data_IF_888824300669
#
_entry.id   IF_888824300669
#
_cell.length_a   1.000
_cell.length_b   1.000
_cell.length_c   1.000
_cell.angle_alpha   90.00
_cell.angle_beta   90.00
_cell.angle_gamma   90.00
#
_symmetry.space_group_name_H-M   'P 1'
#
loop_
_entity.id
_entity.type
_entity.pdbx_description
1 polymer ?
#
# COMPACT_ATOMS: atom_id res chain seq x y z
N UNK A 1 -14.40 27.11 32.20
CA UNK A 1 -15.75 26.30 32.09
C UNK A 1 -16.19 25.11 31.35
N UNK A 2 -16.76 24.04 31.83
CA UNK A 2 -17.58 22.81 31.34
C UNK A 2 -17.78 23.26 30.50
N UNK A 3 -17.50 22.15 29.42
CA UNK A 3 -17.73 21.87 28.07
C UNK A 3 -19.35 21.82 27.83
N UNK A 4 -19.98 21.20 28.67
CA UNK A 4 -21.78 21.10 29.03
C UNK A 4 -22.18 21.86 29.44
N UNK A 5 -21.64 23.26 29.93
CA UNK A 5 -21.89 24.33 30.44
C UNK A 5 -22.26 25.22 29.09
N UNK A 6 -21.16 25.42 27.96
CA UNK A 6 -21.67 25.88 26.77
C UNK A 6 -22.54 25.35 25.85
N UNK A 7 -23.52 26.57 25.14
CA UNK A 7 -24.26 26.37 24.11
C UNK A 7 -24.46 25.29 23.31
N UNK A 8 -25.10 24.13 23.27
CA UNK A 8 -25.32 23.09 22.44
C UNK A 8 -24.30 23.19 21.19
N UNK A 9 -24.79 24.08 20.26
CA UNK A 9 -24.14 24.55 18.80
C UNK A 9 -22.79 24.87 18.78
N UNK A 10 -21.81 24.94 20.31
CA UNK A 10 -20.67 25.51 20.61
C UNK A 10 -19.36 24.29 20.65
N UNK A 11 -20.57 23.28 21.40
CA UNK A 11 -20.06 22.22 21.61
C UNK A 11 -19.24 21.41 20.63
N UNK A 12 -17.80 20.49 20.81
CA UNK A 12 -17.04 20.30 19.98
C UNK A 12 -17.79 18.98 19.05
N UNK A 13 -18.40 18.32 19.87
CA UNK A 13 -19.10 16.96 19.73
C UNK A 13 -20.39 17.19 18.68
N UNK A 14 -21.10 18.58 18.44
CA UNK A 14 -22.58 18.74 17.52
C UNK A 14 -21.65 19.49 17.01
N UNK A 15 -20.71 20.66 17.00
CA UNK A 15 -20.18 21.25 15.88
C UNK A 15 -19.31 20.04 14.86
N UNK A 16 -18.70 19.45 15.54
CA UNK A 16 -18.08 17.74 14.20
C UNK A 16 -19.50 17.39 13.83
N UNK A 17 -20.41 17.31 14.03
CA UNK A 17 -21.50 16.84 13.26
C UNK A 17 -21.85 17.57 12.63
N UNK A 18 -22.10 18.83 12.01
CA UNK A 18 -23.01 19.88 11.94
C UNK A 18 -21.68 20.51 10.54
N UNK A 19 -20.30 20.40 10.91
CA UNK A 19 -19.52 21.34 10.08
C UNK A 19 -18.21 20.44 9.84
N UNK A 20 -18.34 18.92 10.20
CA UNK A 20 -17.08 18.52 10.02
C UNK A 20 -15.75 18.36 11.11
N UNK A 21 -14.78 17.69 10.96
CA UNK A 21 -13.60 18.07 11.01
C UNK A 21 -12.63 19.17 11.50
N UNK A 22 -12.87 19.80 10.14
CA UNK A 22 -12.33 21.04 9.56
C UNK A 22 -12.65 22.53 10.74
N UNK A 23 -13.99 22.34 10.59
CA UNK A 23 -14.57 23.14 11.84
C UNK A 23 -14.23 23.12 13.08
N UNK A 24 -13.04 22.45 13.42
CA UNK A 24 -12.48 22.47 14.86
C UNK A 24 -11.59 22.71 15.21
N UNK A 25 -10.90 23.45 16.23
CA UNK A 25 -9.53 23.73 16.42
C UNK A 25 -8.87 22.56 16.96
N UNK A 26 -7.47 22.09 16.67
CA UNK A 26 -7.03 21.23 17.48
C UNK A 26 -6.95 20.32 18.96
N UNK A 27 -7.39 21.70 19.74
CA UNK A 27 -7.73 21.43 20.91
C UNK A 27 -9.04 20.79 21.42
N UNK A 28 -9.99 21.26 20.48
CA UNK A 28 -11.57 20.44 20.32
C UNK A 28 -11.60 19.34 20.10
N UNK A 29 -10.24 18.57 18.66
CA UNK A 29 -10.20 17.54 17.97
C UNK A 29 -9.95 16.39 19.31
N UNK A 30 -8.54 17.05 20.41
CA UNK A 30 -8.18 16.78 20.89
C UNK A 30 -9.31 16.21 22.40
N UNK A 31 -9.82 17.02 22.49
CA UNK A 31 -10.89 17.36 23.71
C UNK A 31 -11.87 16.14 23.57
N UNK A 32 -12.39 15.62 22.43
CA UNK A 32 -13.33 14.65 22.04
C UNK A 32 -12.12 13.47 22.17
N UNK A 33 -10.97 13.34 21.94
CA UNK A 33 -10.52 12.34 22.27
C UNK A 33 -9.99 11.76 23.48
N UNK A 34 -9.72 12.44 24.48
CA UNK A 34 -9.82 12.75 25.86
C UNK A 34 -10.95 12.55 26.50
N UNK A 35 -11.89 12.98 25.66
CA UNK A 35 -13.67 12.64 26.17
C UNK A 35 -13.49 13.43 27.69
N UNK A 36 -12.99 13.50 28.42
CA UNK A 36 -13.06 14.04 29.81
C UNK A 36 -11.68 15.33 30.48
N UNK A 37 -12.34 16.07 31.46
CA UNK A 37 -11.50 16.85 31.70
C UNK A 37 -10.44 15.72 32.91
N UNK A 38 -10.06 16.61 33.92
CA UNK A 38 -9.23 16.22 35.31
C UNK A 38 -10.10 16.92 36.48
N UNK A 39 -9.46 16.59 37.39
CA UNK A 39 -9.85 17.75 38.87
C UNK A 39 -9.66 19.74 38.21
N UNK A 40 -10.25 19.77 38.28
CA UNK A 40 -9.94 20.97 38.30
C UNK A 40 -9.72 21.82 36.66
N UNK A 41 -9.79 20.81 35.89
CA UNK A 41 -9.77 21.41 34.28
C UNK A 41 -10.71 20.72 33.24
N UNK A 42 -11.32 21.34 32.38
CA UNK A 42 -12.44 20.85 31.31
C UNK A 42 -11.89 19.79 30.15
N UNK A 43 -12.57 19.29 30.01
CA UNK A 43 -11.38 18.55 28.61
C UNK A 43 -10.98 19.52 27.67
N UNK A 44 -11.31 20.53 26.96
CA UNK A 44 -10.69 21.55 26.67
C UNK A 44 -9.29 22.52 26.84
N UNK A 45 -9.25 22.95 28.43
CA UNK A 45 -8.29 23.36 29.04
C UNK A 45 -7.30 22.41 29.30
N UNK A 46 -7.88 20.55 29.41
CA UNK A 46 -6.52 19.94 29.28
C UNK A 46 -5.92 19.24 28.42
N UNK A 47 -6.74 19.28 26.43
CA UNK A 47 -5.88 19.24 25.54
C UNK A 47 -5.39 20.57 25.20
N UNK A 48 -5.75 21.98 25.09
CA UNK A 48 -4.89 23.10 25.39
C UNK A 48 -3.56 23.17 25.62
N UNK A 49 -3.41 22.56 27.28
CA UNK A 49 -2.27 22.20 28.37
C UNK A 49 -1.26 21.17 27.47
N UNK A 50 -1.58 20.44 27.09
CA UNK A 50 -1.54 18.94 26.97
C UNK A 50 -0.11 19.32 25.41
N UNK A 51 -1.32 19.66 24.61
CA UNK A 51 -0.38 20.80 23.16
C UNK A 51 0.66 21.60 23.98
N UNK A 52 0.59 22.36 24.79
CA UNK A 52 1.90 23.17 25.48
C UNK A 52 2.81 22.71 26.15
N UNK A 53 2.17 21.72 26.58
CA UNK A 53 3.34 21.01 27.46
C UNK A 53 4.23 19.96 26.32
N UNK A 54 3.47 19.47 25.50
CA UNK A 54 4.63 18.80 24.45
C UNK A 54 4.95 19.63 23.21
N UNK A 55 4.80 21.04 23.52
CA UNK A 55 5.22 22.26 22.31
C UNK A 55 4.25 22.61 21.25
N UNK A 56 4.11 21.46 20.19
CA UNK A 56 2.94 21.77 19.82
C UNK A 56 2.51 20.24 19.41
N UNK A 57 1.25 19.66 18.44
CA UNK A 57 0.23 19.44 18.14
C UNK A 57 1.02 18.11 17.49
N UNK A 58 2.27 18.32 16.67
CA UNK A 58 3.27 17.38 15.77
C UNK A 58 3.94 16.57 17.05
N UNK A 59 4.87 17.47 17.68
CA UNK A 59 5.42 16.81 18.76
C UNK A 59 4.63 16.18 19.86
N UNK A 60 3.53 16.58 20.36
CA UNK A 60 2.20 15.75 20.26
C UNK A 60 1.95 14.06 20.00
N UNK A 61 1.83 14.32 18.55
CA UNK A 61 1.83 13.09 18.19
C UNK A 61 2.50 12.38 18.03
N UNK A 62 4.26 12.48 18.24
CA UNK A 62 4.54 11.67 18.31
C UNK A 62 5.53 11.32 19.65
N UNK A 63 4.89 11.92 20.86
CA UNK A 63 5.18 11.12 22.24
C UNK A 63 4.48 9.75 22.65
N UNK A 64 5.33 9.36 23.27
CA UNK A 64 4.74 7.85 23.42
C UNK A 64 3.97 7.94 24.56
N UNK A 65 3.01 6.83 25.13
CA UNK A 65 2.22 6.93 26.31
C UNK A 65 2.62 7.59 27.43
N UNK A 66 4.22 6.81 27.68
CA UNK A 66 5.06 7.36 29.03
C UNK A 66 4.99 8.53 29.28
N UNK A 67 5.50 9.47 28.07
CA UNK A 67 6.26 10.79 28.33
C UNK A 67 4.32 11.36 28.43
N UNK A 68 3.31 11.03 27.82
CA UNK A 68 1.90 11.91 27.86
C UNK A 68 1.43 11.49 29.07
N UNK A 69 1.92 10.53 30.04
CA UNK A 69 1.75 10.16 31.71
C UNK A 69 2.46 11.41 32.52
N UNK A 70 3.77 11.91 31.94
CA UNK A 70 3.97 12.77 33.12
C UNK A 70 3.49 14.16 33.39
N UNK A 71 2.28 14.30 32.29
CA UNK A 71 1.36 15.20 32.44
C UNK A 71 0.14 15.51 33.40
N UNK A 72 0.06 16.25 34.13
CA UNK A 72 -1.07 16.07 35.29
C UNK A 72 -2.21 15.83 34.60
N UNK A 73 -3.18 15.20 35.10
CA UNK A 73 -4.37 14.85 34.73
C UNK A 73 -4.36 14.00 32.93
N UNK A 74 -3.21 13.34 32.79
CA UNK A 74 -2.85 12.04 32.22
C UNK A 74 -2.54 11.27 32.31
N UNK A 75 -4.50 10.32 32.92
CA UNK A 75 -4.09 8.75 33.75
C UNK A 75 -3.84 7.94 32.62
N UNK A 76 -3.65 7.07 32.74
CA UNK A 76 -3.26 5.76 32.11
C UNK A 76 -4.43 5.43 30.27
N UNK A 77 -5.41 5.61 30.43
CA UNK A 77 -6.13 5.38 30.05
C UNK A 77 -6.29 5.80 28.85
N UNK A 78 -6.36 7.60 29.13
CA UNK A 78 -6.49 9.18 28.32
C UNK A 78 -5.06 8.70 26.87
N UNK A 79 -3.51 8.27 28.28
CA UNK A 79 -2.32 7.99 27.19
C UNK A 79 -2.34 7.47 26.68
N UNK A 80 -2.94 5.80 26.98
CA UNK A 80 -2.82 5.10 25.52
C UNK A 80 -3.86 4.81 24.39
N UNK A 81 -4.92 6.01 24.98
CA UNK A 81 -5.87 6.71 23.77
C UNK A 81 -5.30 7.14 22.69
N UNK A 82 -4.51 8.33 23.38
CA UNK A 82 -3.89 8.98 22.43
C UNK A 82 -2.60 8.04 21.37
N UNK A 83 -1.95 7.85 22.14
CA UNK A 83 -1.14 6.82 21.84
C UNK A 83 -1.07 6.16 20.71
N UNK A 84 -2.50 5.20 21.00
CA UNK A 84 -3.01 4.18 19.87
C UNK A 84 -4.04 5.31 18.91
N UNK A 85 -4.51 6.29 19.25
CA UNK A 85 -4.93 6.82 17.62
C UNK A 85 -3.72 7.91 17.03
N UNK A 86 -2.85 8.17 17.73
CA UNK A 86 -1.10 8.59 16.72
C UNK A 86 -0.73 7.11 16.30
N UNK A 87 -0.74 6.35 16.61
CA UNK A 87 -0.19 5.26 15.90
C UNK A 87 -0.73 4.76 14.65
N UNK A 88 -2.54 4.45 15.09
CA UNK A 88 -3.19 4.56 13.45
C UNK A 88 -2.94 5.32 12.59
N UNK A 89 -2.49 6.68 13.00
CA UNK A 89 -2.83 7.83 12.19
C UNK A 89 -0.91 7.94 11.13
N UNK A 90 -0.16 7.11 12.04
CA UNK A 90 1.16 6.33 11.11
C UNK A 90 1.52 5.66 10.60
N UNK A 91 0.16 4.62 10.98
CA UNK A 91 0.12 3.25 10.06
C UNK A 91 -0.20 3.09 8.28
N UNK A 92 -1.44 4.70 8.77
CA UNK A 92 -1.69 5.18 7.68
C UNK A 92 -1.17 6.24 6.60
N UNK A 93 -0.51 7.06 7.31
CA UNK A 93 0.51 7.66 6.79
C UNK A 93 2.08 7.07 6.12
N UNK A 94 2.38 5.72 7.11
CA UNK A 94 3.77 5.03 6.73
C UNK A 94 2.82 3.93 5.67
N UNK A 95 1.85 4.16 4.88
CA UNK A 95 1.14 3.49 4.17
C UNK A 95 2.25 3.44 2.79
N UNK A 96 2.79 2.94 2.00
CA UNK A 96 3.64 2.87 0.29
C UNK A 96 3.47 3.89 0.05
N UNK A 97 4.13 4.93 0.01
CA UNK A 97 3.38 6.45 -0.83
C UNK A 97 2.33 5.85 -2.56
N UNK A 98 1.43 6.65 -1.81
CA UNK A 98 0.22 5.96 -3.10
C UNK A 98 0.71 5.72 -4.48
N UNK A 99 0.47 4.45 -4.99
CA UNK A 99 0.96 4.94 -6.24
C UNK A 99 0.10 5.81 -7.36
N UNK A 100 1.02 6.95 -7.84
CA UNK A 100 0.62 7.83 -8.40
C UNK A 100 0.20 7.38 -10.18
N UNK A 101 -0.92 7.44 -10.27
CA UNK A 101 -1.43 7.00 -11.38
C UNK A 101 -0.96 8.09 -12.72
N UNK A 102 -0.12 8.60 -13.20
CA UNK A 102 -0.25 9.54 -14.53
C UNK A 102 -0.10 8.69 -15.55
N UNK A 103 0.29 7.59 -15.89
CA UNK A 103 0.21 6.71 -16.91
C UNK A 103 -0.61 5.58 -17.28
N UNK A 104 -0.97 5.23 -18.52
CA UNK A 104 -1.42 3.43 -18.81
C UNK A 104 0.01 2.46 -18.10
N UNK A 105 1.00 3.16 -18.00
CA UNK A 105 1.94 2.18 -17.43
C UNK A 105 1.48 2.08 -15.36
N UNK A 106 1.37 3.23 -15.44
CA UNK A 106 1.47 3.05 -13.56
C UNK A 106 -0.21 2.67 -13.36
N UNK A 107 -1.65 2.86 -14.23
CA UNK A 107 -2.09 1.79 -14.22
C UNK A 107 -2.22 0.11 -13.93
N UNK A 108 -1.46 0.00 -15.40
CA UNK A 108 -0.78 -1.16 -15.17
C UNK A 108 -0.49 -2.06 -13.86
N UNK A 109 0.72 -1.16 -13.43
CA UNK A 109 1.80 -1.25 -11.99
C UNK A 109 0.78 -1.46 -10.67
N UNK A 110 -0.51 -0.73 -11.11
CA UNK A 110 -1.31 -1.17 -9.77
C UNK A 110 -2.62 -2.03 -9.54
N UNK A 111 -2.98 -2.11 -11.42
CA UNK A 111 -3.93 -3.26 -11.32
C UNK A 111 -3.44 -4.62 -11.51
N UNK A 112 -2.36 -4.91 -12.33
CA UNK A 112 -2.06 -6.11 -11.91
C UNK A 112 -1.69 -7.22 -11.06
N UNK A 113 -1.39 -6.90 -9.67
CA UNK A 113 -1.20 -7.81 -8.99
C UNK A 113 -2.82 -8.03 -8.14
N UNK A 114 -4.26 -7.82 -9.03
CA UNK A 114 -5.33 -7.98 -9.17
C UNK A 114 -5.96 -8.83 -9.67
N UNK A 115 -4.85 -8.79 -10.96
CA UNK A 115 -5.46 -9.38 -12.33
C UNK A 115 -4.36 -10.80 -12.73
N UNK A 116 -2.98 -10.60 -12.26
CA UNK A 116 -2.27 -11.93 -12.77
C UNK A 116 -2.88 -13.14 -12.23
N UNK A 117 -2.50 -14.03 -12.86
CA UNK A 117 -2.59 -15.59 -12.35
C UNK A 117 -4.09 -16.11 -12.08
N UNK A 118 -5.37 -15.08 -12.37
CA UNK A 118 -6.42 -15.23 -12.35
C UNK A 118 -6.91 -15.97 -13.45
N UNK A 119 -7.70 -17.21 -12.83
CA UNK A 119 -8.43 -18.01 -14.18
C UNK A 119 -9.79 -17.93 -14.59
N UNK A 120 -10.68 -16.64 -13.47
CA UNK A 120 -11.62 -16.03 -14.13
C UNK A 120 -11.65 -14.79 -14.53
N UNK A 121 -12.37 -14.32 -15.67
CA UNK A 121 -12.41 -12.52 -15.75
C UNK A 121 -12.64 -11.88 -14.64
N UNK A 122 -11.78 -11.05 -14.59
CA UNK A 122 -12.00 -9.72 -13.19
C UNK A 122 -11.71 -8.37 -13.95
N UNK A 123 -12.82 -7.52 -13.66
CA UNK A 123 -12.62 -5.97 -13.94
C UNK A 123 -12.11 -5.34 -12.58
N UNK A 124 -10.85 -4.89 -12.72
CA UNK A 124 -11.03 -3.84 -11.32
C UNK A 124 -10.94 -2.38 -11.81
N UNK A 125 -11.20 -1.50 -11.18
CA UNK A 125 -11.22 0.17 -11.32
C UNK A 125 -10.33 0.82 -10.21
N UNK A 126 -9.69 1.60 -10.99
CA UNK A 126 -8.51 2.25 -9.96
C UNK A 126 -9.40 4.03 -9.89
N UNK A 127 -9.42 4.48 -8.78
CA UNK A 127 -10.15 6.09 -8.02
C UNK A 127 -8.72 6.62 -8.12
N UNK A 128 -8.74 7.68 -8.27
CA UNK A 128 -7.50 8.47 -8.21
C UNK A 128 -7.82 9.81 -7.78
N UNK A 129 -7.25 10.82 -7.31
CA UNK A 129 -7.56 12.01 -6.81
C UNK A 129 -7.12 12.87 -7.86
N UNK A 130 -7.08 14.06 -7.68
CA UNK A 130 -6.95 15.10 -8.53
C UNK A 130 -4.86 15.02 -9.44
N UNK A 131 -4.13 14.37 -8.13
CA UNK A 131 -2.90 14.51 -8.50
C UNK A 131 -2.26 12.95 -9.18
N UNK A 132 -2.90 12.25 -9.53
CA UNK A 132 -2.84 10.96 -9.71
C UNK A 132 -2.81 10.00 -8.42
N UNK A 133 -3.08 10.19 -7.47
CA UNK A 133 -3.00 9.56 -5.74
C UNK A 133 -3.83 8.70 -6.04
N UNK A 134 -3.55 7.11 -5.95
CA UNK A 134 -4.98 6.12 -5.89
C UNK A 134 -5.42 6.23 -4.59
N UNK A 135 -6.67 6.52 -4.45
CA UNK A 135 -7.67 6.80 -3.51
C UNK A 135 -8.36 5.64 -3.10
N UNK A 136 -8.74 4.73 -4.45
CA UNK A 136 -9.56 3.23 -3.94
C UNK A 136 -8.89 2.32 -5.22
N UNK A 137 -8.76 1.27 -5.14
CA UNK A 137 -8.55 -0.19 -5.96
C UNK A 137 -9.83 -1.26 -5.83
N UNK A 138 -10.47 -1.38 -6.75
CA UNK A 138 -11.00 -2.81 -6.33
C UNK A 138 -11.97 -3.61 -7.75
N UNK A 139 -11.82 -4.82 -7.11
CA UNK A 139 -12.32 -5.72 -8.30
C UNK A 139 -14.12 -6.03 -8.47
N UNK A 140 -14.33 -5.31 -8.99
CA UNK A 140 -15.45 -4.83 -9.32
C UNK A 140 -16.50 -5.59 -9.61
N UNK A 141 -16.34 -7.19 -10.78
CA UNK A 141 -16.45 -7.98 -11.23
C UNK A 141 -15.47 -8.78 -11.36
N UNK A 142 -16.07 -10.24 -11.07
CA UNK A 142 -15.11 -11.29 -11.31
C UNK A 142 -16.04 -12.48 -11.60
N UNK A 143 -15.57 -12.92 -12.78
CA UNK A 143 -16.72 -14.52 -13.39
C UNK A 143 -17.40 -13.91 -14.70
N UNK A 144 -17.17 -14.65 -15.76
CA UNK A 144 -17.76 -14.19 -17.20
C UNK A 144 -19.19 -14.30 -17.64
N UNK A 145 -19.48 -13.21 -18.27
CA UNK A 145 -20.34 -13.46 -19.05
C UNK A 145 -22.09 -13.45 -19.19
N UNK A 146 -21.82 -12.95 -17.68
CA UNK A 146 -23.72 -12.53 -17.17
C UNK A 146 -24.07 -11.35 -17.80
N UNK A 147 -25.26 -11.26 -18.69
CA UNK A 147 -25.42 -10.38 -19.72
C UNK A 147 -25.77 -9.17 -18.54
N UNK A 148 -25.53 -9.10 -17.62
CA UNK A 148 -26.01 -7.78 -16.48
C UNK A 148 -25.75 -6.21 -16.89
N UNK A 149 -26.62 -5.61 -16.85
CA UNK A 149 -26.20 -4.08 -17.55
C UNK A 149 -24.71 -4.09 -17.83
N UNK A 150 -24.24 -3.09 -18.43
CA UNK A 150 -22.78 -2.74 -18.42
C UNK A 150 -22.21 -1.89 -17.02
N UNK A 151 -21.43 -2.24 -16.96
CA UNK A 151 -20.58 -1.88 -15.14
C UNK A 151 -20.32 -0.47 -15.34
N UNK A 152 -20.87 0.16 -16.37
CA UNK A 152 -20.48 1.88 -16.55
C UNK A 152 -21.00 2.36 -15.41
N UNK A 153 -22.40 1.93 -14.98
CA UNK A 153 -22.87 2.78 -13.88
C UNK A 153 -22.79 2.56 -12.48
N UNK A 154 -21.57 1.22 -12.48
CA UNK A 154 -21.21 1.08 -11.00
C UNK A 154 -19.93 1.85 -10.87
N UNK A 155 -18.77 1.77 -11.83
CA UNK A 155 -17.52 2.51 -12.53
C UNK A 155 -18.12 3.93 -11.97
N UNK A 156 -18.56 4.56 -12.41
CA UNK A 156 -19.33 6.00 -12.59
C UNK A 156 -19.50 6.50 -10.92
N UNK A 157 -20.53 5.47 -10.57
CA UNK A 157 -20.61 6.01 -9.01
C UNK A 157 -19.78 5.29 -8.09
N UNK A 158 -18.89 4.30 -7.85
CA UNK A 158 -17.42 3.81 -7.40
C UNK A 158 -16.64 4.97 -7.52
N UNK A 159 -16.41 5.85 -8.61
CA UNK A 159 -15.43 6.79 -9.19
C UNK A 159 -16.10 8.04 -8.00
N UNK A 160 -18.00 8.27 -8.39
CA UNK A 160 -17.93 9.46 -7.91
C UNK A 160 -18.14 9.41 -5.82
N UNK A 161 -18.59 8.55 -5.52
CA UNK A 161 -18.98 7.87 -3.96
C UNK A 161 -17.56 8.00 -3.59
N UNK A 162 -16.60 7.82 -4.23
CA UNK A 162 -14.98 7.56 -3.73
C UNK A 162 -14.20 8.53 -3.51
N UNK A 163 -14.53 10.30 -4.31
CA UNK A 163 -14.45 11.33 -4.21
C UNK A 163 -13.43 11.24 -4.86
N UNK A 164 -13.44 10.55 -6.50
CA UNK A 164 -12.35 10.82 -7.03
C UNK A 164 -12.42 12.01 -8.08
N UNK A 165 -11.38 12.32 -9.07
CA UNK A 165 -11.09 12.96 -9.71
C UNK A 165 -10.98 12.69 -11.32
N UNK A 166 -10.07 11.28 -11.24
CA UNK A 166 -9.56 10.59 -12.49
C UNK A 166 -9.80 9.23 -12.02
N UNK A 167 -10.15 8.24 -12.94
CA UNK A 167 -10.32 7.05 -12.70
C UNK A 167 -9.55 6.19 -13.78
N UNK A 168 -9.00 4.62 -14.06
CA UNK A 168 -8.89 4.11 -14.72
C UNK A 168 -9.61 2.61 -14.43
N UNK A 169 -9.90 1.37 -15.43
CA UNK A 169 -10.10 0.58 -15.23
C UNK A 169 -8.95 -0.80 -16.39
N UNK A 170 -9.07 -1.53 -15.85
CA UNK A 170 -8.42 -2.70 -16.63
C UNK A 170 -8.94 -4.53 -16.02
N UNK A 171 -9.05 -4.85 -16.62
CA UNK A 171 -9.04 -6.43 -16.86
C UNK A 171 -7.95 -7.94 -17.27
N UNK A 172 -9.00 -8.81 -16.77
CA UNK A 172 -7.42 -10.01 -17.81
C UNK A 172 -8.47 -11.00 -18.38
N UNK A 173 -8.01 -11.29 -19.65
CA UNK A 173 -8.94 -12.41 -20.13
C UNK A 173 -8.38 -13.76 -19.92
N UNK A 174 -8.74 -14.85 -19.47
CA UNK A 174 -8.47 -15.85 -19.38
C UNK A 174 -7.53 -16.83 -20.16
N UNK A 175 -7.71 -16.54 -21.50
CA UNK A 175 -6.99 -16.76 -22.22
C UNK A 175 -5.93 -16.13 -22.45
N UNK A 176 -5.34 -15.47 -22.06
CA UNK A 176 -3.93 -14.81 -22.16
C UNK A 176 -3.87 -13.82 -23.16
N UNK A 177 -4.91 -13.53 -24.05
CA UNK A 177 -5.24 -12.82 -24.84
C UNK A 177 -5.03 -11.17 -24.60
N UNK A 178 -4.37 -10.73 -25.44
CA UNK A 178 -4.40 -8.79 -25.01
C UNK A 178 -5.34 -8.65 -26.06
N UNK A 179 -6.12 -8.89 -27.35
CA UNK A 179 -6.95 -8.31 -28.27
C UNK A 179 -7.99 -7.29 -27.36
N UNK A 180 -8.34 -6.75 -27.92
CA UNK A 180 -10.14 -6.19 -27.00
C UNK A 180 -11.03 -7.12 -28.16
N UNK A 181 -12.03 -7.57 -27.21
CA UNK A 181 -13.67 -7.59 -27.75
C UNK A 181 -14.23 -6.48 -28.03
N UNK A 182 -15.13 -6.62 -28.88
CA UNK A 182 -15.95 -5.74 -29.64
C UNK A 182 -16.71 -5.14 -28.59
N UNK A 183 -17.08 -5.81 -26.91
CA UNK A 183 -17.79 -5.42 -25.64
C UNK A 183 -16.69 -4.57 -24.89
N UNK A 184 -15.60 -5.00 -25.02
CA UNK A 184 -14.62 -4.05 -24.35
C UNK A 184 -14.52 -2.45 -24.91
N UNK A 185 -14.34 -2.69 -26.36
CA UNK A 185 -14.52 -1.61 -27.29
C UNK A 185 -15.93 -0.57 -27.28
N UNK A 186 -16.87 -1.05 -27.13
CA UNK A 186 -18.20 -0.27 -26.52
C UNK A 186 -18.32 0.05 -25.17
N UNK A 187 -17.61 -0.92 -24.66
CA UNK A 187 -17.48 -0.85 -23.09
C UNK A 187 -16.74 1.07 -22.59
N UNK A 188 -15.55 0.67 -23.22
CA UNK A 188 -14.37 2.09 -23.20
C UNK A 188 -14.56 3.19 -23.63
N UNK A 189 -15.81 3.06 -25.19
CA UNK A 189 -15.89 4.39 -25.68
C UNK A 189 -17.42 5.35 -24.39
N UNK A 190 -17.95 4.20 -24.32
CA UNK A 190 -19.74 4.46 -23.04
C UNK A 190 -18.62 5.17 -21.93
N UNK A 191 -17.66 4.63 -21.37
CA UNK A 191 -16.86 5.15 -20.63
C UNK A 191 -16.58 6.17 -20.28
N UNK A 192 -15.94 6.59 -20.97
CA UNK A 192 -15.05 8.30 -21.88
C UNK A 192 -16.40 8.82 -21.62
N UNK A 193 -17.55 9.07 -22.56
CA UNK A 193 -18.48 9.60 -22.67
C UNK A 193 -19.67 10.02 -21.13
N UNK A 194 -19.52 9.04 -20.47
CA UNK A 194 -20.28 8.82 -19.12
C UNK A 194 -19.31 9.85 -18.17
N UNK A 195 -17.97 9.28 -18.28
CA UNK A 195 -17.51 10.40 -17.42
C UNK A 195 -17.21 11.79 -17.82
N UNK A 196 -17.13 12.13 -18.71
CA UNK A 196 -16.81 13.59 -19.49
C UNK A 196 -18.06 14.28 -18.74
N UNK A 197 -19.75 13.20 -19.20
CA UNK A 197 -20.74 13.92 -18.90
C UNK A 197 -20.44 14.64 -17.03
N UNK A 198 -20.40 13.73 -16.26
CA UNK A 198 -20.22 13.94 -14.70
C UNK A 198 -18.88 14.67 -14.45
N UNK A 199 -17.87 15.04 -15.17
CA UNK A 199 -16.66 15.93 -15.09
C UNK A 199 -15.82 14.99 -14.62
N UNK A 200 -15.80 13.60 -14.50
CA UNK A 200 -14.61 12.88 -14.18
C UNK A 200 -13.35 12.97 -15.66
N UNK A 201 -12.11 12.48 -15.13
CA UNK A 201 -11.35 12.00 -16.22
C UNK A 201 -10.80 10.46 -16.34
N UNK A 202 -11.26 10.42 -17.01
CA UNK A 202 -10.61 8.56 -17.88
C UNK A 202 -9.37 8.43 -18.16
N UNK A 203 -8.95 7.93 -17.41
CA UNK A 203 -7.05 7.68 -18.03
C UNK A 203 -7.22 6.73 -18.95
N UNK A 204 -7.40 5.31 -18.51
CA UNK A 204 -7.37 4.06 -19.78
C UNK A 204 -8.37 2.98 -19.44
N UNK A 205 -8.20 2.36 -20.29
CA UNK A 205 -9.25 0.80 -20.12
C UNK A 205 -7.75 -0.34 -20.50
N UNK A 206 -7.60 -1.00 -20.07
CA UNK A 206 -5.94 -1.95 -20.29
C UNK A 206 -6.56 -3.46 -19.96
N UNK A 207 -6.34 -4.34 -20.92
CA UNK A 207 -6.03 -5.81 -20.51
C UNK A 207 -4.62 -6.42 -20.49
N UNK A 208 -4.65 -7.08 -19.12
CA UNK A 208 -3.48 -7.20 -18.79
C UNK A 208 -3.70 -8.56 -18.47
N UNK A 209 -2.29 -9.37 -18.74
CA UNK A 209 -2.00 -10.93 -18.69
C UNK A 209 -0.50 -11.36 -17.39
N UNK A 210 0.25 -12.57 -17.79
CA UNK A 210 1.18 -12.74 -16.26
C UNK A 210 1.94 -11.87 -16.99
N UNK A 211 2.20 -11.56 -18.68
CA UNK A 211 3.62 -11.04 -18.72
C UNK A 211 3.53 -9.37 -19.74
N UNK A 212 2.76 -9.08 -20.40
CA UNK A 212 1.94 -8.10 -20.38
C UNK A 212 0.80 -7.16 -20.36
N UNK A 213 0.58 -6.23 -20.78
CA UNK A 213 -0.92 -5.02 -21.17
C UNK A 213 -0.73 -4.48 -22.34
N UNK A 214 -2.58 -4.13 -22.54
CA UNK A 214 -2.22 -3.59 -24.10
C UNK A 214 -3.48 -2.55 -23.50
N UNK A 215 -3.47 -1.36 -24.17
CA UNK A 215 -4.45 -0.36 -24.09
C UNK A 215 -5.52 -0.68 -24.73
N UNK A 216 -6.99 -0.34 -24.43
CA UNK A 216 -7.82 -0.79 -25.59
C UNK A 216 -7.79 0.37 -26.18
N UNK A 217 -8.20 0.40 -27.76
CA UNK A 217 -7.99 1.40 -28.36
C UNK A 217 -9.14 2.49 -28.49
N UNK A 218 -8.74 3.67 -28.01
CA UNK A 218 -9.78 4.55 -28.11
C UNK A 218 -10.34 4.90 -29.63
N UNK A 219 -11.14 5.52 -30.02
CA UNK A 219 -11.46 5.66 -31.50
C UNK A 219 -10.67 7.00 -32.63
N UNK A 220 -9.42 7.17 -31.90
CA UNK A 220 -8.80 8.29 -32.08
C UNK A 220 -7.42 7.43 -31.93
N UNK A 221 -6.44 7.98 -32.78
CA UNK A 221 -5.42 7.56 -33.21
C UNK A 221 -4.16 7.43 -31.95
N UNK A 222 -4.04 6.38 -31.44
CA UNK A 222 -2.94 5.77 -30.56
C UNK A 222 -2.73 4.61 -30.80
N UNK A 223 -1.60 4.07 -31.81
CA UNK A 223 -1.10 3.06 -31.61
C UNK A 223 0.23 3.15 -30.78
N UNK A 224 0.06 2.75 -30.19
CA UNK A 224 1.00 2.77 -29.17
C UNK A 224 1.92 1.26 -29.32
N UNK A 225 2.37 1.37 -29.92
CA UNK A 225 3.43 0.02 -29.94
C UNK A 225 4.33 -0.51 -28.96
N UNK A 226 4.11 -1.84 -28.79
CA UNK A 226 4.59 -2.11 -27.26
C UNK A 226 5.97 -1.80 -27.58
N UNK A 227 6.67 -1.44 -26.65
CA UNK A 227 8.50 -1.81 -26.93
C UNK A 227 9.03 -2.71 -27.53
N UNK A 228 9.36 -2.82 -28.74
CA UNK A 228 10.20 -3.77 -29.19
C UNK A 228 11.11 -4.07 -28.50
N UNK A 229 11.57 -5.71 -27.92
CA UNK A 229 12.99 -5.94 -27.14
C UNK A 229 13.91 -5.70 -28.24
N UNK A 230 14.68 -4.46 -28.51
CA UNK A 230 15.83 -4.87 -29.45
C UNK A 230 16.68 -3.84 -28.60
N UNK A 231 17.91 -4.56 -28.25
CA UNK A 231 19.35 -4.27 -28.19
C UNK A 231 19.77 -4.81 -27.34
N UNK A 232 20.29 -6.17 -26.53
CA UNK A 232 21.65 -6.52 -25.76
C UNK A 232 21.97 -8.10 -26.93
N UNK A 233 21.77 -7.67 -28.18
CA UNK A 233 22.47 -9.06 -28.94
C UNK A 233 23.13 -8.23 -30.01
N UNK A 234 23.39 -7.05 -30.31
CA UNK A 234 24.31 -6.57 -31.56
C UNK A 234 25.37 -5.64 -30.90
N UNK A 235 25.89 -6.08 -30.13
CA UNK A 235 27.17 -5.31 -29.37
C UNK A 235 27.97 -6.25 -28.63
N UNK A 236 28.13 -7.57 -28.99
CA UNK A 236 28.86 -8.35 -28.92
C UNK A 236 30.27 -8.98 -30.26
N UNK A 237 29.66 -8.55 -31.04
CA UNK A 237 30.56 -8.44 -32.40
C UNK A 237 31.26 -7.50 -33.10
N UNK A 238 32.05 -6.48 -32.53
CA UNK A 238 33.11 -5.58 -33.25
C UNK A 238 34.05 -5.50 -32.52
N UNK A 239 35.40 -6.49 -31.82
CA UNK A 239 36.15 -6.41 -31.26
C UNK A 239 36.47 -8.04 -31.58
N UNK A 240 36.24 -8.61 -32.67
CA UNK A 240 37.46 -9.57 -33.38
C UNK A 240 38.10 -9.31 -34.04
N UNK A 241 39.62 -9.31 -33.55
CA UNK A 241 40.74 -9.44 -34.22
C UNK A 241 41.11 -10.14 -35.64
N UNK A 242 41.34 -10.07 -36.77
CA UNK A 242 41.44 -10.43 -38.02
C UNK A 242 42.39 -11.62 -37.99
N UNK A 243 41.71 -13.35 -38.58
CA UNK A 243 42.39 -14.21 -38.29
C UNK A 243 43.43 -14.05 -39.11
N UNK A 244 44.50 -14.39 -38.46
CA UNK A 244 46.08 -14.91 -39.48
C UNK A 244 46.12 -16.37 -39.24
N UNK A 245 46.57 -17.00 -40.63
CA UNK A 245 47.63 -17.86 -40.88
C UNK A 245 47.31 -19.51 -39.76
N UNK A 246 47.22 -20.37 -40.47
CA UNK A 246 47.74 -21.28 -40.60
C UNK A 246 49.28 -21.69 -41.18
N UNK A 247 50.25 -22.43 -40.13
CA UNK A 247 50.48 -23.83 -40.29
C UNK A 247 50.36 -24.86 -39.36
N UNK A 248 50.25 -25.67 -38.82
CA UNK A 248 50.53 -27.41 -39.07
C UNK A 248 51.40 -27.77 -37.98
N UNK A 249 51.32 -28.56 -37.34
CA UNK A 249 51.88 -30.07 -36.90
C UNK A 249 52.33 -30.24 -35.37
N UNK A 250 51.23 -31.96 -35.22
CA UNK A 250 51.62 -32.97 -35.10
C UNK A 250 52.84 -33.01 -33.75
N UNK A 251 52.48 -34.17 -33.31
CA UNK A 251 52.95 -34.94 -32.00
C UNK A 251 52.55 -35.24 -30.26
N UNK A 252 51.46 -35.13 -29.32
CA UNK A 252 51.85 -37.33 -28.77
C UNK A 252 52.66 -36.82 -27.31
N UNK A 253 52.08 -37.81 -26.56
CA UNK A 253 53.03 -38.06 -25.23
C UNK A 253 52.53 -37.03 -24.27
N UNK A 254 51.77 -37.51 -23.22
CA UNK A 254 52.10 -38.74 -22.42
C UNK A 254 53.14 -38.11 -21.10
N UNK A 255 52.63 -38.24 -20.11
CA UNK A 255 53.48 -38.68 -18.57
C UNK A 255 52.62 -38.21 -17.16
N UNK A 256 52.44 -39.17 -16.53
CA UNK A 256 52.48 -39.17 -15.00
C UNK A 256 53.61 -38.88 -14.65
N UNK A 257 54.00 -38.89 -13.18
CA UNK A 257 53.33 -38.94 -12.16
C UNK A 257 53.65 -38.25 -10.65
N UNK A 258 53.55 -38.05 -9.56
CA UNK A 258 54.35 -37.98 -8.44
C UNK A 258 53.89 -37.49 -7.54
N UNK A 259 53.33 -37.53 -6.08
CA UNK A 259 53.51 -37.99 -5.04
C UNK A 259 53.96 -36.88 -3.90
N UNK A 260 53.30 -35.96 -2.57
CA UNK A 260 53.13 -37.28 -1.42
C UNK A 260 52.25 -36.45 -0.92
N UNK A 261 51.27 -37.28 -0.03
CA UNK A 261 51.24 -37.71 1.89
C UNK A 261 51.61 -36.47 3.02
N UNK A 262 50.95 -36.20 3.92
CA UNK A 262 50.42 -36.89 4.72
C UNK A 262 49.26 -36.09 5.41
N UNK A 263 48.29 -36.64 5.97
CA UNK A 263 47.39 -37.44 7.55
C UNK A 263 48.02 -36.76 8.33
N UNK A 264 47.21 -36.51 9.73
CA UNK A 264 46.21 -37.26 10.24
C UNK A 264 45.22 -36.07 10.95
N UNK A 265 44.16 -36.54 11.43
CA UNK A 265 43.68 -37.78 11.97
C UNK A 265 42.69 -37.18 13.22
N UNK A 266 41.33 -37.43 13.35
CA UNK A 266 40.26 -38.03 13.85
C UNK A 266 39.95 -37.54 15.48
N UNK A 267 39.19 -37.14 15.67
CA UNK A 267 37.69 -37.49 16.37
C UNK A 267 38.68 -37.31 18.18
N UNK A 268 36.94 -36.84 19.14
CA UNK A 268 36.08 -38.47 19.53
C UNK A 268 34.88 -37.19 20.43
N UNK A 269 33.72 -37.77 20.57
CA UNK A 269 32.70 -36.99 21.46
C UNK A 269 32.67 -37.20 23.08
N UNK A 270 31.31 -36.69 22.78
CA UNK A 270 31.20 -36.37 24.76
C UNK A 270 30.72 -37.75 25.52
N UNK A 271 30.36 -37.20 26.61
CA UNK A 271 29.34 -36.85 27.29
C UNK A 271 28.99 -36.57 29.01
N UNK A 272 28.04 -36.14 29.59
CA UNK A 272 27.22 -35.98 30.74
C UNK A 272 28.01 -34.82 32.01
N UNK A 273 27.46 -34.56 32.85
CA UNK A 273 26.15 -34.69 33.59
C UNK A 273 25.89 -34.00 34.93
N UNK A 274 25.06 -33.50 35.91
CA UNK A 274 24.69 -33.28 37.09
C UNK A 274 25.49 -32.31 38.22
N UNK A 275 25.02 -31.84 39.13
CA UNK A 275 23.52 -31.65 39.59
C UNK A 275 23.92 -30.68 40.81
N UNK A 276 23.02 -29.79 41.54
CA UNK A 276 22.74 -29.56 42.91
C UNK A 276 22.77 -27.72 42.94
N UNK A 277 22.33 -27.17 44.18
CA UNK A 277 21.02 -27.28 44.61
C UNK A 277 20.88 -26.05 45.24
N UNK A 278 18.85 -25.86 45.69
CA UNK A 278 18.53 -24.71 46.83
C UNK A 278 18.82 -23.37 46.72
N UNK A 279 16.95 -23.40 47.03
CA UNK A 279 16.05 -23.26 48.20
C UNK A 279 15.00 -22.52 48.89
N UNK A 280 13.74 -22.99 48.68
CA UNK A 280 12.97 -21.97 49.64
C UNK A 280 12.11 -20.76 48.68
N UNK A 281 10.87 -20.25 48.54
CA UNK A 281 9.82 -21.23 49.51
C UNK A 281 9.10 -20.51 50.44
N UNK A 282 7.62 -20.21 49.77
CA UNK A 282 6.40 -20.54 50.78
C UNK A 282 5.43 -19.71 49.75
N UNK A 283 3.99 -20.62 49.96
CA UNK A 283 2.63 -20.39 49.87
C UNK A 283 2.08 -20.00 50.74
N UNK A 284 1.05 -19.49 50.67
CA UNK A 284 0.02 -18.97 51.70
C UNK A 284 -1.46 -17.98 50.81
N UNK A 285 -2.55 -18.32 51.13
CA UNK A 285 -3.45 -18.80 50.21
C UNK A 285 -4.97 -17.43 50.58
N UNK A 286 -5.83 -16.99 49.09
CA UNK A 286 -7.01 -16.51 49.42
C UNK A 286 -8.16 -17.52 50.28
N UNK A 287 -9.08 -16.52 50.74
CA UNK A 287 -10.17 -16.77 50.09
C UNK A 287 -10.94 -15.68 50.99
N UNK A 288 -12.34 -15.82 50.90
CA UNK A 288 -13.28 -16.30 50.13
C UNK A 288 -14.58 -15.45 48.64
#
# INVERSE_FOLDING_TARGET
>A
MRVKDMPACDRPRERLFAGGAGALADRELLALLLGSGCRGLSALELASQLIAHCGDLSELARADAHRLRTMPGMGPAKAARLAAAFQLLRRVQAAPEPHRVTSSADLAAVAAPLLRGHRRERLVVVVCDPAGAVIRKTVLTEGGSDHTSSPIREIIALALTSGGALFGIAHNHPSGSLAPSDADLKVTARLREAAETVGLRFLDHLIITDRAWRRIPSGDSDIDLPPTPAASERARDRDRPPRAGAPTTRATGNERPGRKRKARGTETGPPGGMAKAGGGGTDGPRPP
#
